data_IF_625025478866
#
_entry.id   IF_625025478866
#
_cell.length_a   1.000
_cell.length_b   1.000
_cell.length_c   1.000
_cell.angle_alpha   90.00
_cell.angle_beta   90.00
_cell.angle_gamma   90.00
#
_symmetry.space_group_name_H-M   'P 1'
#
loop_
_entity.id
_entity.type
_entity.pdbx_description
1 polymer ?
#
# COMPACT_ATOMS: atom_id res chain seq x y z
N UNK A 1 -9.26 -5.56 -23.65
CA UNK A 1 -9.14 -5.59 -22.14
C UNK A 1 -8.47 -5.37 -20.99
N UNK A 2 -8.98 -4.76 -19.84
CA UNK A 2 -8.46 -4.16 -19.27
C UNK A 2 -7.57 -5.12 -18.22
N UNK A 3 -6.41 -6.04 -18.29
CA UNK A 3 -5.73 -6.63 -17.83
C UNK A 3 -5.42 -6.57 -16.09
N UNK A 4 -5.25 -5.68 -15.67
CA UNK A 4 -5.32 -5.37 -14.36
C UNK A 4 -6.23 -5.86 -13.24
N UNK A 5 -6.93 -6.62 -12.64
CA UNK A 5 -7.76 -7.09 -11.36
C UNK A 5 -7.58 -5.66 -10.41
N UNK A 6 -6.57 -5.15 -10.31
CA UNK A 6 -6.63 -4.09 -9.28
C UNK A 6 -5.86 -2.76 -10.35
N UNK A 7 -5.83 -1.71 -9.66
CA UNK A 7 -5.55 -0.45 -10.13
C UNK A 7 -3.60 -0.66 -9.55
N UNK A 8 -3.04 0.50 -10.41
CA UNK A 8 -1.70 0.73 -10.79
C UNK A 8 -1.07 1.67 -9.03
N UNK A 9 -0.59 1.13 -8.02
CA UNK A 9 -0.36 1.27 -6.73
C UNK A 9 0.33 2.73 -6.73
N UNK A 10 0.85 3.15 -7.76
CA UNK A 10 1.75 3.93 -7.93
C UNK A 10 1.02 5.36 -7.34
N UNK A 11 -0.32 5.22 -8.26
CA UNK A 11 -1.55 6.37 -8.19
C UNK A 11 -2.66 6.31 -6.69
N UNK A 12 -2.24 5.17 -6.19
CA UNK A 12 -3.12 5.22 -5.21
C UNK A 12 -2.98 6.31 -3.87
N UNK A 13 -3.63 6.24 -3.22
CA UNK A 13 -3.30 7.65 -1.85
C UNK A 13 -3.25 6.74 -0.87
N UNK A 14 -2.53 7.27 0.31
CA UNK A 14 -2.35 6.09 1.36
C UNK A 14 -3.71 5.61 2.00
N UNK A 15 -4.62 6.31 2.39
CA UNK A 15 -5.95 5.79 2.71
C UNK A 15 -6.52 4.37 1.29
N UNK A 16 -6.35 4.83 0.43
CA UNK A 16 -6.48 3.55 -0.91
C UNK A 16 -5.56 2.77 -0.64
N UNK A 17 -4.99 2.54 -0.85
CA UNK A 17 -3.53 1.79 -0.72
C UNK A 17 -3.26 0.84 0.44
N UNK A 18 -3.85 1.47 1.58
CA UNK A 18 -4.17 0.56 2.87
C UNK A 18 -5.32 0.18 3.08
N UNK A 19 -6.88 0.42 3.13
CA UNK A 19 -7.86 0.22 2.32
C UNK A 19 -7.78 -1.17 1.55
N UNK A 20 -6.68 -1.11 0.25
CA UNK A 20 -6.55 -1.97 -0.46
C UNK A 20 -6.46 -3.57 0.25
N UNK A 21 -5.09 -3.05 0.83
CA UNK A 21 -4.18 -3.78 1.67
C UNK A 21 -5.41 -4.54 3.06
N UNK A 22 -5.67 -4.10 3.45
CA UNK A 22 -6.66 -4.21 4.34
C UNK A 22 -7.48 -5.52 3.88
N UNK A 23 -8.07 -5.44 2.95
CA UNK A 23 -9.14 -6.33 1.83
C UNK A 23 -8.03 -7.29 1.62
N UNK A 24 -6.87 -7.06 0.98
CA UNK A 24 -6.17 -8.90 0.78
C UNK A 24 -5.87 -9.24 1.85
N UNK A 25 -5.53 -8.61 2.68
CA UNK A 25 -5.24 -9.34 4.65
C UNK A 25 -6.16 -10.07 4.59
N UNK A 26 -7.47 -9.67 5.08
CA UNK A 26 -8.19 -10.18 5.08
C UNK A 26 -8.98 -11.37 4.16
N UNK A 27 -8.89 -11.51 2.76
CA UNK A 27 -8.71 -12.25 1.61
C UNK A 27 -8.07 -13.32 2.00
N UNK A 28 -6.92 -13.04 2.67
CA UNK A 28 -5.68 -14.30 2.60
C UNK A 28 -6.19 -14.56 4.08
N UNK A 29 -7.11 -14.48 4.90
CA UNK A 29 -7.18 -15.15 6.11
C UNK A 29 -8.55 -16.01 5.67
N UNK A 30 -9.28 -15.96 4.54
CA UNK A 30 -10.00 -16.70 4.18
C UNK A 30 -9.32 -18.36 3.80
N UNK A 31 -9.79 -19.04 4.01
CA UNK A 31 -8.99 -20.52 4.05
C UNK A 31 -9.77 -21.01 2.36
N UNK A 32 -10.36 -20.07 1.55
CA UNK A 32 -10.71 -21.10 0.65
C UNK A 32 -10.14 -20.40 -0.83
N UNK A 33 -9.18 -20.12 -0.68
CA UNK A 33 -7.53 -19.72 -2.02
C UNK A 33 -6.89 -20.53 -2.27
N UNK A 34 -6.96 -20.80 -3.93
CA UNK A 34 -6.08 -21.70 -4.06
C UNK A 34 -4.86 -20.74 -4.10
N UNK A 35 -3.44 -22.07 -3.84
CA UNK A 35 -2.72 -21.17 -3.52
C UNK A 35 -1.45 -20.03 -4.17
N UNK A 36 -1.81 -20.22 -5.27
CA UNK A 36 -1.41 -19.58 -6.65
C UNK A 36 -1.91 -18.06 -6.55
N UNK A 37 -3.71 -18.37 -5.72
CA UNK A 37 -4.38 -16.59 -5.12
C UNK A 37 -3.35 -16.12 -4.14
N UNK A 38 -3.53 -17.38 -2.80
CA UNK A 38 -2.71 -16.71 -2.00
C UNK A 38 -1.19 -16.03 -2.18
N UNK A 39 -0.49 -16.17 -3.41
CA UNK A 39 1.15 -16.12 -3.29
C UNK A 39 0.68 -14.90 -3.89
N UNK A 40 -0.27 -14.62 -5.07
CA UNK A 40 -0.87 -13.45 -5.66
C UNK A 40 -1.04 -11.98 -4.51
N UNK A 41 -1.89 -12.56 -3.80
CA UNK A 41 -2.69 -11.36 -2.77
C UNK A 41 -1.40 -11.10 -1.53
N UNK A 42 -0.52 -11.96 -1.65
CA UNK A 42 0.62 -11.52 -0.79
C UNK A 42 1.09 -10.79 -1.40
N UNK A 43 1.60 -11.20 -2.82
CA UNK A 43 3.21 -9.44 -3.57
C UNK A 43 2.66 -8.36 -3.63
N UNK A 44 0.95 -8.48 -3.64
CA UNK A 44 0.43 -7.33 -3.96
C UNK A 44 0.27 -6.66 -2.59
N UNK A 45 0.14 -6.76 -1.68
CA UNK A 45 -0.14 -6.99 0.17
C UNK A 45 1.25 -5.97 0.38
N UNK A 46 2.38 -7.38 -0.10
CA UNK A 46 3.86 -6.14 0.33
C UNK A 46 4.22 -5.23 -0.81
N UNK A 47 3.75 -4.94 -1.50
CA UNK A 47 3.77 -3.79 -2.65
C UNK A 47 3.03 -2.71 -1.91
N UNK A 48 1.71 -2.97 -1.65
CA UNK A 48 0.87 -2.34 -1.30
C UNK A 48 1.95 -1.00 -0.03
N UNK A 49 2.33 -2.33 0.99
CA UNK A 49 2.44 -2.05 2.17
C UNK A 49 4.12 -1.07 2.20
N UNK A 50 5.18 -1.36 1.40
CA UNK A 50 5.69 -0.88 0.54
C UNK A 50 5.46 0.62 0.19
N UNK A 51 4.34 1.22 -0.40
CA UNK A 51 3.55 2.51 -1.23
C UNK A 51 3.61 3.12 0.23
N UNK A 52 2.52 2.54 1.11
CA UNK A 52 2.12 2.99 2.39
C UNK A 52 3.58 3.73 3.11
N UNK A 53 4.62 3.03 3.43
CA UNK A 53 5.86 3.11 4.29
C UNK A 53 6.49 4.57 3.43
N UNK A 54 6.45 4.42 1.57
CA UNK A 54 6.92 5.81 1.15
C UNK A 54 6.26 6.98 1.39
N UNK A 55 4.89 6.91 1.27
CA UNK A 55 4.14 8.23 1.73
C UNK A 55 4.08 8.50 2.85
N UNK A 56 4.69 8.08 3.74
CA UNK A 56 4.79 8.04 5.31
C UNK A 56 6.09 8.39 5.21
N UNK A 57 6.93 8.16 4.89
CA UNK A 57 8.31 8.93 4.77
C UNK A 57 8.58 9.85 3.89
N UNK A 58 7.63 10.37 3.05
CA UNK A 58 7.71 11.79 2.37
C UNK A 58 6.86 12.56 3.04
N UNK A 59 5.98 12.07 3.85
CA UNK A 59 5.39 13.15 4.55
C UNK A 59 5.91 13.67 6.13
N UNK A 60 6.74 12.32 6.30
CA UNK A 60 7.71 13.08 7.70
C UNK A 60 8.85 13.93 6.90
N UNK A 61 9.45 13.73 6.17
CA UNK A 61 10.33 14.79 5.18
C UNK A 61 10.01 15.65 5.11
N UNK A 62 9.21 16.04 5.04
CA UNK A 62 7.96 17.07 4.76
C UNK A 62 7.87 18.20 5.76
N UNK A 63 7.56 16.91 7.02
CA UNK A 63 7.22 18.14 8.68
C UNK A 63 8.65 18.08 8.92
N UNK A 64 9.79 17.30 8.88
CA UNK A 64 10.88 17.51 9.59
C UNK A 64 11.61 18.76 8.89
N UNK A 65 11.22 19.13 7.29
CA UNK A 65 11.76 20.54 6.27
C UNK A 65 10.89 21.97 6.80
N UNK A 66 9.89 21.40 7.19
CA UNK A 66 9.18 22.85 7.95
C UNK A 66 9.25 22.95 9.03
N UNK A 67 9.81 22.07 9.90
CA UNK A 67 10.20 22.33 11.43
C UNK A 67 11.60 22.96 11.36
N UNK A 68 12.51 21.98 11.06
CA UNK A 68 13.85 22.59 10.38
C UNK A 68 14.21 24.50 10.27
N UNK A 69 13.04 25.03 8.96
CA UNK A 69 12.71 25.87 8.24
C UNK A 69 12.27 26.99 9.51
N UNK A 70 10.95 26.78 10.82
CA UNK A 70 10.85 27.34 11.63
C UNK A 70 11.93 27.69 12.95
N UNK A 71 13.03 26.81 13.06
CA UNK A 71 13.80 27.03 13.94
C UNK A 71 15.13 27.81 13.22
N UNK A 72 15.07 28.36 11.87
CA UNK A 72 16.42 28.82 11.50
C UNK A 72 16.03 30.62 11.52
#
# INVERSE_FOLDING_TARGET
MPDSEFPPIDSLTYEQAFSELQTIVSALELEDHPLERSITLYERGQKLAQHCASLLDNAELRVQQLTDAEMA
#
